data_IF_147265156308
#
_entry.id   IF_147265156308
#
_cell.length_a   1.000
_cell.length_b   1.000
_cell.length_c   1.000
_cell.angle_alpha   90.00
_cell.angle_beta   90.00
_cell.angle_gamma   90.00
#
_symmetry.space_group_name_H-M   'P 1'
#
loop_
_entity.id
_entity.type
_entity.pdbx_description
1 polymer ?
#
# COMPACT_ATOMS: atom_id res chain seq x y z
N UNK A 1 -9.41 41.29 3.15
CA UNK A 1 -8.65 40.14 2.25
C UNK A 1 -8.56 38.59 2.65
N UNK A 2 -8.74 38.21 1.14
CA UNK A 2 -8.37 36.89 0.93
C UNK A 2 -7.25 36.89 0.36
N UNK A 3 -5.53 36.87 0.76
CA UNK A 3 -4.66 36.16 0.18
C UNK A 3 -4.62 34.84 -0.66
N UNK A 4 -4.10 35.56 -1.91
CA UNK A 4 -4.71 34.44 -2.60
C UNK A 4 -2.87 33.66 -2.92
N UNK A 5 -2.52 32.68 -3.38
CA UNK A 5 -1.42 31.84 -3.40
C UNK A 5 -0.52 32.54 -4.39
N UNK A 6 -1.46 33.49 -5.85
CA UNK A 6 -0.36 34.80 -6.37
C UNK A 6 0.49 35.32 -5.85
N UNK A 7 -0.95 35.73 -4.74
CA UNK A 7 -0.23 37.49 -4.20
C UNK A 7 0.32 37.14 -2.71
N UNK A 8 1.22 35.94 -2.31
CA UNK A 8 1.61 35.18 -1.26
C UNK A 8 2.67 36.16 -1.16
N UNK A 9 3.24 36.42 -0.24
CA UNK A 9 4.93 36.91 0.02
C UNK A 9 5.70 35.25 0.10
N UNK A 10 7.22 36.09 -0.54
CA UNK A 10 8.51 34.82 -0.74
C UNK A 10 8.54 33.69 0.25
N UNK A 11 8.33 34.31 1.20
CA UNK A 11 8.22 33.32 2.73
C UNK A 11 7.06 32.55 2.91
N UNK A 12 6.18 32.87 2.20
CA UNK A 12 5.30 31.71 2.55
C UNK A 12 5.07 30.92 1.34
N UNK A 13 5.06 30.96 0.27
CA UNK A 13 5.73 30.31 -0.56
C UNK A 13 6.86 29.37 -0.88
N UNK A 14 7.82 29.60 -0.10
CA UNK A 14 8.55 28.82 0.07
C UNK A 14 8.51 27.58 0.61
N UNK A 15 7.48 28.18 2.31
CA UNK A 15 7.09 27.43 3.14
C UNK A 15 6.59 26.28 3.09
N UNK A 16 5.53 26.71 1.90
CA UNK A 16 4.31 25.68 1.40
C UNK A 16 5.15 25.21 0.14
N UNK A 17 5.48 25.52 -0.41
CA UNK A 17 6.38 24.74 -1.66
C UNK A 17 7.74 23.71 -1.02
N UNK A 18 8.09 23.80 -0.16
CA UNK A 18 9.33 22.76 0.72
C UNK A 18 8.26 21.90 1.28
N UNK A 19 6.81 22.29 1.75
CA UNK A 19 6.04 20.97 2.27
C UNK A 19 5.98 20.23 1.38
N UNK A 20 4.82 21.28 0.08
CA UNK A 20 4.17 20.22 -0.49
C UNK A 20 5.72 19.24 -1.84
N UNK A 21 7.03 19.81 -1.67
CA UNK A 21 7.64 19.04 -2.32
C UNK A 21 8.28 17.59 -1.55
N UNK A 22 8.56 17.62 -0.14
CA UNK A 22 8.77 16.93 0.62
C UNK A 22 7.24 15.65 0.81
N UNK A 23 6.00 16.34 0.61
CA UNK A 23 5.14 15.31 0.97
C UNK A 23 4.93 14.56 -0.46
N UNK A 24 5.03 15.01 -1.81
CA UNK A 24 5.55 14.62 -3.28
C UNK A 24 6.50 13.69 -2.92
N UNK A 25 7.51 13.63 -2.38
CA UNK A 25 8.76 12.52 -2.52
C UNK A 25 7.99 11.76 -1.58
N UNK A 26 7.64 11.60 0.04
CA UNK A 26 6.90 10.73 0.31
C UNK A 26 5.91 9.71 -0.50
N UNK A 27 4.90 10.78 -0.84
CA UNK A 27 4.03 9.83 -1.79
C UNK A 27 4.97 8.87 -2.78
N UNK A 28 5.71 9.33 -3.61
CA UNK A 28 6.47 8.46 -4.69
C UNK A 28 7.32 7.74 -4.15
N UNK A 29 7.22 7.26 -2.60
CA UNK A 29 8.18 6.25 -1.82
C UNK A 29 7.42 5.96 -1.46
N UNK A 30 5.82 5.96 -1.11
CA UNK A 30 4.73 4.89 -0.96
C UNK A 30 4.28 4.23 -2.07
N UNK A 31 4.22 5.01 -3.21
CA UNK A 31 4.07 3.82 -4.20
C UNK A 31 4.90 2.79 -4.65
N UNK A 32 6.26 3.28 -4.32
CA UNK A 32 7.58 2.29 -4.46
C UNK A 32 7.04 1.14 -3.63
N UNK A 33 7.11 1.63 -2.12
CA UNK A 33 6.56 0.58 -1.48
C UNK A 33 5.60 -0.27 -1.50
N UNK A 34 5.03 0.40 -2.48
CA UNK A 34 3.59 -0.61 -2.72
C UNK A 34 3.80 -1.45 -3.90
N UNK A 35 4.45 -1.10 -4.60
CA UNK A 35 5.14 -2.08 -5.97
C UNK A 35 6.22 -2.90 -5.14
N UNK A 36 7.04 -2.54 -4.53
CA UNK A 36 7.85 -3.62 -3.53
C UNK A 36 7.30 -4.66 -3.30
N UNK A 37 5.97 -4.27 -2.53
CA UNK A 37 5.69 -5.18 -1.20
C UNK A 37 4.51 -6.21 -2.03
N UNK A 38 3.48 -5.97 -2.67
CA UNK A 38 2.19 -5.85 -3.16
C UNK A 38 2.25 -6.31 -4.51
N UNK A 39 3.15 -5.51 -5.34
CA UNK A 39 3.02 -5.54 -6.86
C UNK A 39 3.97 -6.65 -7.31
N UNK A 40 4.35 -7.64 -6.61
CA UNK A 40 4.90 -8.48 -7.21
C UNK A 40 4.26 -10.12 -6.43
N UNK A 41 3.41 -9.83 -6.20
CA UNK A 41 2.61 -11.32 -5.12
C UNK A 41 2.35 -12.06 -6.35
N UNK A 42 1.65 -11.58 -7.49
CA UNK A 42 1.71 -12.52 -8.54
C UNK A 42 2.36 -13.10 -9.43
N UNK A 43 3.88 -12.31 -9.22
CA UNK A 43 4.78 -12.39 -9.98
C UNK A 43 4.97 -11.39 -11.41
N UNK A 44 4.31 -10.52 -11.74
CA UNK A 44 4.21 -9.39 -12.73
C UNK A 44 4.57 -8.14 -12.13
N UNK A 45 5.07 -6.70 -12.83
CA UNK A 45 5.42 -6.22 -12.44
C UNK A 45 4.13 -4.61 -12.30
N UNK A 46 3.32 -4.58 -10.77
CA UNK A 46 2.48 -3.87 -10.78
C UNK A 46 1.56 -3.94 -10.19
N UNK A 47 0.63 -3.07 -9.69
CA UNK A 47 -0.31 -3.73 -8.57
C UNK A 47 -1.74 -4.11 -9.37
N UNK A 48 -1.62 -5.59 -9.35
CA UNK A 48 -3.00 -6.33 -9.96
C UNK A 48 -4.29 -6.42 -9.13
N UNK A 49 -5.27 -6.69 -9.51
CA UNK A 49 -6.53 -6.45 -8.13
C UNK A 49 -6.02 -8.09 -7.74
N UNK A 50 -5.51 -9.24 -8.43
CA UNK A 50 -5.15 -10.45 -7.67
C UNK A 50 -3.94 -10.60 -6.24
N UNK A 51 -3.17 -9.17 -6.49
CA UNK A 51 -2.28 -8.64 -5.55
C UNK A 51 -2.98 -8.40 -4.21
N UNK A 52 -4.05 -7.66 -4.64
CA UNK A 52 -5.09 -6.81 -3.19
C UNK A 52 -5.69 -8.20 -3.09
N UNK A 53 -6.07 -9.01 -3.44
CA UNK A 53 -7.00 -10.25 -3.10
C UNK A 53 -6.33 -10.69 -2.24
N UNK A 54 -5.12 -11.61 -2.69
CA UNK A 54 -3.67 -11.94 -1.79
C UNK A 54 -3.85 -11.67 -0.44
N UNK A 55 -3.16 -10.09 -0.87
CA UNK A 55 -2.85 -9.22 0.60
C UNK A 55 -3.79 -9.27 1.48
N UNK A 56 -5.60 -9.16 1.23
CA UNK A 56 -6.29 -8.74 2.08
C UNK A 56 -7.33 -9.65 1.98
N UNK A 57 -7.80 -10.71 1.46
CA UNK A 57 -8.88 -11.71 1.50
C UNK A 57 -7.81 -12.76 1.89
N UNK A 58 -6.84 -13.04 0.92
CA UNK A 58 -5.73 -14.08 1.62
C UNK A 58 -5.87 -15.26 -0.07
N UNK A 59 -5.27 -15.98 -0.33
CA UNK A 59 -5.56 -16.71 -1.58
C UNK A 59 -6.51 -18.35 -1.51
N UNK A 60 -7.18 -18.23 -1.74
CA UNK A 60 -7.69 -20.24 -1.43
C UNK A 60 -7.12 -21.07 -2.12
N UNK A 61 -6.43 -20.94 -3.33
CA UNK A 61 -5.56 -21.79 -4.03
C UNK A 61 -4.08 -22.09 -4.01
N UNK A 62 -3.49 -20.40 -3.26
CA UNK A 62 -1.86 -20.65 -2.89
C UNK A 62 -1.34 -20.03 -1.46
N UNK A 63 -1.29 -20.69 -0.28
CA UNK A 63 -0.53 -20.34 1.03
C UNK A 63 0.73 -19.16 0.87
N UNK A 64 0.65 -18.88 2.23
CA UNK A 64 1.95 -17.96 2.47
C UNK A 64 3.50 -18.76 2.05
N UNK A 65 3.35 -19.71 2.67
CA UNK A 65 4.51 -20.72 1.98
C UNK A 65 4.67 -20.46 0.74
N UNK A 66 3.40 -21.26 0.36
CA UNK A 66 4.00 -21.51 -1.27
C UNK A 66 3.78 -20.16 -2.35
N UNK A 67 3.37 -18.90 -1.81
CA UNK A 67 4.02 -17.80 -2.90
C UNK A 67 5.41 -17.43 -2.54
N UNK A 68 5.95 -17.85 -0.84
CA UNK A 68 7.26 -18.19 -0.92
C UNK A 68 8.46 -18.96 -1.36
N UNK A 69 7.75 -20.04 -1.52
CA UNK A 69 8.58 -20.55 -2.66
C UNK A 69 8.31 -20.77 -4.47
N UNK A 70 7.14 -19.87 -4.34
CA UNK A 70 7.52 -19.82 -6.09
C UNK A 70 7.70 -18.35 -6.38
N UNK A 71 8.77 -17.67 -5.52
CA UNK A 71 9.32 -16.42 -5.09
C UNK A 71 10.36 -16.37 -4.63
N UNK A 72 10.72 -15.29 -3.57
CA UNK A 72 11.98 -15.18 -3.05
C UNK A 72 13.14 -16.59 -2.55
N UNK A 73 12.04 -17.18 -2.47
CA UNK A 73 12.75 -18.49 -1.98
C UNK A 73 12.67 -19.80 -2.57
N UNK A 74 12.26 -19.24 -4.34
CA UNK A 74 12.56 -20.33 -5.53
C UNK A 74 13.56 -21.02 -5.41
N UNK A 75 14.17 -20.16 -5.45
CA UNK A 75 16.17 -21.04 -5.49
C UNK A 75 16.85 -21.37 -4.69
N UNK A 76 15.88 -21.91 -3.35
CA UNK A 76 16.31 -22.47 -2.30
C UNK A 76 16.06 -24.20 -2.10
N UNK A 77 15.42 -24.68 -3.09
CA UNK A 77 14.98 -25.87 -3.54
C UNK A 77 15.42 -26.47 -4.68
N UNK A 78 15.20 -27.85 -5.01
CA UNK A 78 15.17 -28.18 -6.47
C UNK A 78 13.50 -28.24 -6.49
N UNK A 79 13.62 -28.39 -8.10
CA UNK A 79 12.21 -27.87 -8.33
C UNK A 79 11.51 -29.57 -7.79
N UNK A 80 11.80 -30.68 -7.57
CA UNK A 80 11.59 -31.84 -7.00
C UNK A 80 10.84 -31.67 -5.82
N UNK A 81 12.10 -31.03 -5.18
CA UNK A 81 11.71 -30.86 -3.43
C UNK A 81 10.50 -29.61 -3.30
N UNK A 82 10.22 -28.64 -3.98
CA UNK A 82 9.95 -27.14 -4.20
C UNK A 82 8.18 -28.24 -4.37
N UNK A 83 8.31 -29.03 -5.78
CA UNK A 83 6.77 -29.19 -6.36
C UNK A 83 5.97 -30.49 -4.77
N UNK A 84 7.00 -31.05 -4.12
CA UNK A 84 6.51 -31.73 -3.04
C UNK A 84 5.85 -31.19 -2.13
N UNK A 85 6.32 -30.08 -1.62
CA UNK A 85 5.94 -29.43 -0.71
C UNK A 85 5.08 -28.20 -1.17
N UNK A 86 4.87 -28.05 -1.92
CA UNK A 86 3.80 -27.10 -2.73
C UNK A 86 2.45 -28.52 -2.68
N UNK A 87 2.38 -29.64 -3.23
CA UNK A 87 1.37 -30.53 -3.46
C UNK A 87 0.76 -31.06 -1.62
N UNK A 88 2.06 -30.74 -0.79
CA UNK A 88 1.52 -31.24 0.40
C UNK A 88 0.94 -29.81 0.93
N UNK A 89 1.04 -28.69 0.75
CA UNK A 89 0.25 -27.57 1.16
C UNK A 89 -1.12 -27.75 0.44
N UNK A 90 -1.12 -27.85 -1.40
CA UNK A 90 -2.53 -27.88 -1.74
C UNK A 90 -3.32 -29.31 -0.87
N UNK A 91 -2.56 -30.27 -0.11
CA UNK A 91 -3.55 -31.21 0.13
C UNK A 91 -3.61 -30.84 1.92
N UNK A 92 -3.79 -29.35 1.97
CA UNK A 92 -4.28 -28.96 3.55
C UNK A 92 -3.01 -29.04 4.43
N UNK A 93 -1.93 -28.66 4.75
CA UNK A 93 -0.43 -28.74 5.34
C UNK A 93 -0.84 -29.90 6.50
N UNK A 94 -1.35 -31.26 6.32
CA UNK A 94 -1.48 -32.63 7.06
C UNK A 94 -0.05 -32.49 8.18
N UNK A 95 -0.34 -32.57 8.89
CA UNK A 95 1.06 -33.33 10.32
C UNK A 95 1.24 -34.20 9.88
N UNK A 96 0.66 -35.55 9.71
CA UNK A 96 0.96 -36.62 9.53
C UNK A 96 1.89 -37.16 8.15
N UNK A 97 1.09 -36.03 7.37
CA UNK A 97 1.97 -36.28 5.86
C UNK A 97 3.29 -35.57 6.25
N UNK A 98 3.68 -34.51 7.12
CA UNK A 98 4.28 -33.33 7.02
C UNK A 98 5.62 -34.80 7.39
N UNK A 99 4.86 -35.11 8.94
CA UNK A 99 6.61 -36.09 9.57
C UNK A 99 6.84 -37.58 9.08
N UNK A 100 5.76 -37.84 7.57
CA UNK A 100 6.15 -39.01 7.16
C UNK A 100 7.44 -38.29 5.77
N UNK A 101 6.76 -37.40 4.86
CA UNK A 101 7.09 -37.00 3.87
C UNK A 101 8.16 -35.17 3.91
N UNK A 102 7.88 -34.65 4.51
CA UNK A 102 7.72 -33.25 4.18
C UNK A 102 9.21 -32.35 5.55
N UNK A 103 9.03 -33.32 6.47
CA UNK A 103 9.95 -32.90 7.41
C UNK A 103 11.49 -33.25 7.19
N UNK A 104 11.80 -34.20 6.02
CA UNK A 104 13.26 -33.72 6.05
C UNK A 104 13.91 -32.97 4.86
N UNK A 105 13.16 -32.66 4.40
CA UNK A 105 12.88 -31.36 3.39
C UNK A 105 13.00 -30.30 4.31
N UNK A 106 12.32 -29.63 5.31
CA UNK A 106 12.38 -28.74 5.44
C UNK A 106 13.16 -28.86 6.81
N UNK A 107 13.90 -29.93 7.50
CA UNK A 107 15.30 -29.56 8.25
C UNK A 107 16.06 -29.82 7.32
N UNK A 108 16.27 -29.89 6.12
CA UNK A 108 17.35 -29.53 5.56
C UNK A 108 17.58 -28.55 4.47
N UNK A 109 16.10 -28.21 4.16
CA UNK A 109 16.72 -26.73 3.30
C UNK A 109 16.37 -25.59 3.92
N UNK A 110 15.03 -25.74 4.93
CA UNK A 110 14.68 -24.68 5.54
C UNK A 110 15.15 -23.96 6.88
N UNK A 111 15.28 -24.86 7.65
CA UNK A 111 15.61 -24.58 9.18
C UNK A 111 17.46 -24.58 9.50
N UNK A 112 17.82 -24.22 8.37
CA UNK A 112 19.21 -23.93 8.43
C UNK A 112 19.47 -22.28 8.52
N UNK A 113 18.10 -21.68 7.78
CA UNK A 113 17.75 -20.52 8.21
C UNK A 113 16.97 -20.02 9.07
N UNK A 114 15.43 -20.88 8.80
CA UNK A 114 14.12 -20.94 10.06
C UNK A 114 14.77 -21.20 11.08
N UNK A 115 15.49 -20.85 12.08
CA UNK A 115 15.76 -21.19 13.33
C UNK A 115 14.97 -20.58 14.82
N UNK A 116 15.16 -21.15 15.55
CA UNK A 116 14.91 -20.33 17.06
C UNK A 116 16.34 -19.70 17.00
N UNK A 117 16.20 -17.97 17.54
CA UNK A 117 17.10 -17.47 17.82
C UNK A 117 18.26 -16.84 16.26
N UNK A 118 17.48 -17.06 15.16
CA UNK A 118 18.07 -16.27 14.24
C UNK A 118 18.35 -14.60 14.47
N UNK A 119 19.25 -14.27 14.29
CA UNK A 119 19.11 -12.70 14.36
C UNK A 119 18.67 -11.68 13.67
N UNK A 120 18.61 -12.47 12.13
CA UNK A 120 17.68 -11.47 11.02
C UNK A 120 15.89 -11.58 11.41
N UNK A 121 15.19 -12.37 12.28
CA UNK A 121 13.47 -11.71 12.77
C UNK A 121 12.67 -13.05 12.00
N UNK A 122 13.43 -13.97 11.34
CA UNK A 122 12.34 -14.85 9.99
C UNK A 122 12.12 -16.26 11.02
N UNK A 123 10.95 -16.24 10.80
CA UNK A 123 10.03 -17.64 11.24
C UNK A 123 10.99 -18.97 11.25
N UNK A 124 10.57 -19.28 12.38
CA UNK A 124 11.52 -20.90 13.17
C UNK A 124 10.30 -21.32 12.62
N UNK A 125 10.87 -22.80 11.50
CA UNK A 125 10.77 -23.64 11.01
C UNK A 125 10.95 -24.98 11.89
N UNK A 126 11.55 -25.38 12.49
CA UNK A 126 12.06 -26.06 13.51
C UNK A 126 10.65 -26.36 14.18
N UNK A 127 9.60 -25.97 14.94
CA UNK A 127 8.40 -25.80 14.98
C UNK A 127 7.29 -25.85 14.22
N UNK A 128 6.71 -27.06 13.83
CA UNK A 128 5.77 -27.42 13.14
C UNK A 128 4.53 -26.34 13.19
N UNK A 129 4.09 -26.05 14.21
CA UNK A 129 2.99 -24.84 13.90
C UNK A 129 3.21 -23.39 13.30
N UNK A 130 4.61 -23.34 13.50
CA UNK A 130 4.59 -22.38 12.97
C UNK A 130 4.89 -21.91 11.40
N UNK A 131 5.23 -23.36 10.67
CA UNK A 131 4.98 -23.54 9.14
C UNK A 131 3.46 -23.85 9.10
N UNK A 132 2.71 -24.53 9.76
CA UNK A 132 1.27 -24.56 9.66
C UNK A 132 0.69 -23.54 9.82
N UNK A 133 1.07 -22.45 10.31
CA UNK A 133 0.21 -21.20 10.40
C UNK A 133 0.31 -20.60 8.77
N UNK A 134 1.57 -20.56 8.28
CA UNK A 134 1.82 -19.90 6.93
C UNK A 134 1.65 -20.86 5.52
N UNK A 135 1.18 -22.22 6.07
CA UNK A 135 1.22 -23.29 5.37
C UNK A 135 -1.12 -23.28 5.07
N UNK A 136 -1.33 -22.18 5.85
CA UNK A 136 -2.79 -21.67 5.61
C UNK A 136 -2.86 -20.90 4.77
N UNK A 137 -4.18 -20.45 3.75
CA UNK A 137 -4.39 -19.51 3.41
C UNK A 137 -5.31 -18.04 4.41
N UNK A 138 -4.41 -17.24 4.57
CA UNK A 138 -5.19 -16.29 5.57
C UNK A 138 -4.70 -15.00 5.24
N UNK A 139 -5.15 -14.26 4.57
CA UNK A 139 -5.14 -12.79 3.84
C UNK A 139 -5.04 -11.85 5.46
N UNK A 140 -5.05 -10.79 5.31
CA UNK A 140 -4.81 -9.80 6.55
C UNK A 140 -5.38 -10.28 7.94
N UNK A 141 -4.92 -10.42 8.88
CA UNK A 141 -5.49 -10.29 9.81
C UNK A 141 -5.66 -9.45 10.68
N UNK A 142 -7.17 -9.59 11.32
CA UNK A 142 -7.32 -8.40 12.13
C UNK A 142 -6.68 -7.46 12.70
N UNK A 143 -5.76 -7.78 13.92
CA UNK A 143 -4.67 -6.97 13.83
C UNK A 143 -3.96 -6.14 13.09
N UNK A 144 -3.70 -6.60 12.14
CA UNK A 144 -2.98 -5.76 11.10
C UNK A 144 -3.91 -4.81 10.05
N UNK A 145 -5.20 -5.47 9.97
CA UNK A 145 -6.21 -4.56 9.64
C UNK A 145 -6.20 -3.15 10.21
N UNK A 146 -6.58 -3.50 11.90
CA UNK A 146 -6.83 -2.31 13.05
C UNK A 146 -5.60 -1.39 12.82
N UNK A 147 -4.46 -2.31 13.26
CA UNK A 147 -3.19 -0.91 12.71
C UNK A 147 -3.22 -0.21 11.47
N UNK A 148 -3.02 -1.13 10.89
CA UNK A 148 -3.16 -0.16 9.09
C UNK A 148 -4.52 0.68 8.93
N UNK A 149 -5.52 0.43 9.44
CA UNK A 149 -6.83 1.65 9.93
C UNK A 149 -6.38 2.71 10.51
N UNK A 150 -6.07 2.20 11.80
CA UNK A 150 -5.37 3.37 12.61
C UNK A 150 -4.49 4.48 11.98
N UNK A 151 -3.46 4.22 11.26
CA UNK A 151 -2.37 4.82 10.81
C UNK A 151 -2.71 5.55 9.55
N UNK A 152 -3.19 4.54 8.73
CA UNK A 152 -3.51 5.56 7.82
C UNK A 152 -5.08 6.63 7.53
N UNK A 153 -5.78 6.40 8.71
CA UNK A 153 -7.04 7.18 8.78
C UNK A 153 -6.56 8.37 9.41
N UNK A 154 -5.64 8.27 10.58
CA UNK A 154 -4.84 9.66 11.14
C UNK A 154 -3.89 10.36 10.17
N UNK A 155 -2.66 9.71 9.35
CA UNK A 155 -1.91 10.05 9.01
C UNK A 155 -2.10 10.83 7.19
N UNK A 156 -3.33 10.18 6.83
CA UNK A 156 -3.71 10.68 5.67
C UNK A 156 -4.33 11.91 5.73
N UNK A 157 -5.44 11.51 6.68
CA UNK A 157 -5.97 12.71 7.34
C UNK A 157 -5.15 14.30 7.17
N UNK A 158 -4.13 13.76 7.99
CA UNK A 158 -3.76 15.02 8.27
C UNK A 158 -2.51 15.18 7.21
N UNK A 159 -2.50 14.19 6.47
CA UNK A 159 -1.53 14.96 4.95
C UNK A 159 -2.31 15.82 4.04
N UNK A 160 -3.71 15.50 4.33
CA UNK A 160 -5.15 16.04 3.08
C UNK A 160 -5.34 17.54 3.74
N UNK A 161 -5.28 17.58 5.03
CA UNK A 161 -5.92 18.71 5.94
C UNK A 161 -4.97 19.71 5.47
N UNK A 162 -3.37 19.81 5.92
CA UNK A 162 -2.14 20.41 5.42
C UNK A 162 -2.01 21.04 3.75
N UNK A 163 -2.18 19.72 3.02
CA UNK A 163 -2.63 20.04 1.61
C UNK A 163 -3.32 21.03 1.27
N UNK A 164 -4.56 20.55 1.69
CA UNK A 164 -5.88 20.99 1.49
C UNK A 164 -6.00 22.66 1.86
N UNK A 165 -5.29 22.84 3.01
CA UNK A 165 -5.15 23.98 3.62
C UNK A 165 -3.88 25.33 2.93
N UNK A 166 -3.13 24.70 2.03
CA UNK A 166 -2.57 24.87 1.33
C UNK A 166 -3.19 25.37 -0.15
N UNK A 167 -3.77 24.70 -0.65
CA UNK A 167 -4.82 24.35 -1.74
C UNK A 167 -6.18 25.63 -1.52
N UNK A 168 -6.46 25.55 -0.25
CA UNK A 168 -8.15 26.73 -0.18
C UNK A 168 -7.58 27.87 -0.89
N UNK A 169 -6.25 28.70 -0.74
CA UNK A 169 -5.66 29.89 -1.20
C UNK A 169 -5.64 29.63 -2.63
N UNK A 170 -6.19 28.83 -3.17
CA UNK A 170 -6.32 28.60 -4.95
C UNK A 170 -7.19 29.67 -5.07
N UNK A 171 -7.07 30.31 -6.17
CA UNK A 171 -8.22 31.55 -6.61
C UNK A 171 -8.46 31.30 -8.00
N UNK A 172 -7.66 29.87 -8.83
CA UNK A 172 -8.39 30.22 -10.44
C UNK A 172 -9.28 29.07 -10.51
N UNK A 173 -9.77 28.53 -9.93
CA UNK A 173 -11.16 27.59 -9.74
C UNK A 173 -12.44 28.34 -9.21
N UNK A 174 -13.44 27.73 -9.78
CA UNK A 174 -14.72 28.32 -9.58
C UNK A 174 -14.79 27.65 -7.72
N UNK A 175 -15.79 28.71 -7.13
CA UNK A 175 -15.90 27.62 -5.80
C UNK A 175 -16.38 26.78 -5.28
N UNK A 176 -17.50 25.67 -6.18
CA UNK A 176 -18.03 24.36 -6.02
C UNK A 176 -16.94 23.67 -6.46
N UNK A 177 -16.65 23.77 -7.32
CA UNK A 177 -15.00 22.94 -7.49
C UNK A 177 -14.09 22.98 -7.18
N UNK A 178 -13.70 23.92 -5.84
CA UNK A 178 -12.51 24.01 -5.20
C UNK A 178 -13.09 23.34 -3.98
N UNK A 179 -14.35 23.12 -3.17
CA UNK A 179 -14.93 22.89 -2.22
C UNK A 179 -15.17 21.29 -2.50
N UNK A 180 -15.41 20.72 -3.96
CA UNK A 180 -15.82 19.36 -4.19
C UNK A 180 -13.76 19.10 -4.13
N UNK A 181 -13.10 19.27 -4.76
CA UNK A 181 -11.58 18.72 -4.33
C UNK A 181 -11.42 18.72 -3.06
N UNK A 182 -11.22 19.84 -2.44
CA UNK A 182 -10.81 19.55 -0.69
C UNK A 182 -11.83 17.99 0.15
N UNK A 183 -13.05 18.53 -0.17
CA UNK A 183 -13.63 17.37 0.31
C UNK A 183 -13.41 15.34 -0.33
N UNK A 184 -12.88 15.57 -1.85
CA UNK A 184 -13.00 14.19 -1.76
C UNK A 184 -11.71 12.99 -1.45
N UNK A 185 -10.44 13.42 -0.64
CA UNK A 185 -9.59 12.91 -0.49
C UNK A 185 -10.41 11.91 0.78
N UNK A 186 -11.25 12.61 1.43
CA UNK A 186 -11.97 12.18 2.85
C UNK A 186 -12.39 11.09 2.48
N UNK A 187 -13.46 11.57 1.82
CA UNK A 187 -14.41 10.45 1.08
C UNK A 187 -13.88 9.18 0.68
N UNK A 188 -12.53 9.52 -0.09
CA UNK A 188 -11.87 8.33 -0.81
C UNK A 188 -11.13 7.56 0.25
N UNK A 189 -10.82 8.13 1.28
CA UNK A 189 -9.83 7.40 2.81
C UNK A 189 -10.89 6.62 3.13
N UNK A 190 -12.29 7.47 3.46
CA UNK A 190 -13.06 6.41 4.45
C UNK A 190 -13.45 5.12 3.47
N UNK A 191 -13.74 5.34 1.89
CA UNK A 191 -13.59 4.34 0.98
C UNK A 191 -12.34 3.59 0.74
N UNK A 192 -11.22 3.77 1.00
CA UNK A 192 -9.81 2.92 1.16
C UNK A 192 -9.74 2.04 2.16
N UNK A 193 -9.97 2.36 3.33
CA UNK A 193 -9.87 1.90 4.62
C UNK A 193 -10.91 1.03 4.74
N UNK A 194 -12.10 1.51 4.73
CA UNK A 194 -13.15 0.12 4.48
C UNK A 194 -13.12 -0.85 3.21
N UNK A 195 -12.51 -0.86 2.18
CA UNK A 195 -12.25 -1.37 1.42
C UNK A 195 -11.47 -2.52 1.40
N UNK A 196 -10.37 -2.36 2.64
CA UNK A 196 -9.76 -3.27 3.31
C UNK A 196 -10.32 -4.51 3.92
N UNK A 197 -11.38 -3.94 4.64
CA UNK A 197 -12.18 -4.94 5.35
C UNK A 197 -13.24 -5.74 4.78
N UNK A 198 -13.74 -4.81 3.46
CA UNK A 198 -14.85 -5.69 2.53
C UNK A 198 -13.90 -6.41 2.20
N UNK A 199 -12.73 -6.63 1.57
CA UNK A 199 -12.16 -7.15 1.11
C UNK A 199 -11.37 -8.44 1.50
N UNK A 200 -11.36 -8.34 3.14
CA UNK A 200 -11.38 -8.85 3.73
C UNK A 200 -12.33 -10.65 3.57
N UNK A 201 -13.74 -9.73 3.62
CA UNK A 201 -14.86 -10.42 3.77
C UNK A 201 -15.37 -11.16 2.27
N UNK A 202 -14.74 -10.45 0.99
CA UNK A 202 -15.42 -11.18 0.09
C UNK A 202 -14.34 -10.28 -1.42
N UNK A 203 -13.43 -10.94 -1.61
CA UNK A 203 -12.08 -10.54 -2.74
C UNK A 203 -13.05 -9.54 -3.64
N UNK A 204 -13.89 -9.44 -4.24
CA UNK A 204 -14.83 -8.65 -5.07
C UNK A 204 -14.77 -7.23 -4.56
N UNK A 205 -14.41 -6.86 -3.39
CA UNK A 205 -13.86 -5.16 -3.13
C UNK A 205 -12.73 -4.76 -3.28
N UNK A 206 -11.55 -5.77 -3.43
CA UNK A 206 -10.70 -5.80 -4.24
C UNK A 206 -10.32 -4.43 -5.23
N UNK A 207 -11.12 -4.06 -6.10
CA UNK A 207 -11.54 -3.00 -7.14
C UNK A 207 -11.77 -2.05 -6.47
N UNK A 208 -12.48 -1.77 -5.52
CA UNK A 208 -12.45 -0.25 -4.25
C UNK A 208 -11.58 0.04 -3.87
N UNK A 209 -10.64 -0.84 -3.32
CA UNK A 209 -9.33 -0.38 -2.95
C UNK A 209 -8.31 0.32 -3.93
N UNK A 210 -8.31 -0.16 -5.46
CA UNK A 210 -8.00 0.39 -6.67
C UNK A 210 -7.98 1.58 -6.44
N UNK A 211 -9.26 1.97 -6.75
CA UNK A 211 -10.28 3.06 -6.96
C UNK A 211 -10.25 3.84 -6.16
N UNK A 212 -10.25 4.24 -4.77
CA UNK A 212 -10.05 4.44 -3.77
C UNK A 212 -8.52 5.17 -3.85
N UNK A 213 -7.29 4.27 -3.29
CA UNK A 213 -6.21 4.50 -3.90
C UNK A 213 -5.97 5.68 -5.00
N UNK A 214 -6.31 4.97 -6.31
CA UNK A 214 -5.98 5.70 -7.16
C UNK A 214 -6.50 7.29 -7.17
N UNK A 215 -7.82 7.20 -6.83
CA UNK A 215 -8.21 8.62 -6.54
C UNK A 215 -7.84 9.35 -5.49
N UNK A 216 -7.57 9.12 -4.31
CA UNK A 216 -6.52 9.90 -3.70
C UNK A 216 -5.16 10.33 -4.45
N UNK A 217 -4.72 9.10 -5.00
CA UNK A 217 -3.66 10.13 -5.78
C UNK A 217 -3.51 11.20 -7.06
N UNK A 218 -4.81 10.87 -7.59
CA UNK A 218 -5.67 11.63 -8.37
C UNK A 218 -6.00 13.50 -7.97
N UNK A 219 -6.39 13.40 -6.58
CA UNK A 219 -7.08 14.61 -6.07
C UNK A 219 -5.53 14.90 -5.53
N UNK A 220 -4.54 14.26 -4.91
CA UNK A 220 -3.80 14.78 -4.53
C UNK A 220 -3.20 15.83 -5.46
N UNK A 221 -2.83 14.76 -6.74
CA UNK A 221 -2.08 15.67 -7.23
C UNK A 221 -2.41 16.56 -8.48
N UNK A 222 -4.20 16.75 -8.41
CA UNK A 222 -4.66 17.98 -8.87
C UNK A 222 -4.18 19.14 -7.78
N UNK A 223 -4.21 19.02 -6.62
CA UNK A 223 -4.23 19.80 -5.27
C UNK A 223 -2.86 20.50 -5.48
N UNK A 224 -1.58 19.30 -5.43
CA UNK A 224 -0.52 20.19 -5.86
C UNK A 224 -0.21 20.43 -6.60
N UNK A 225 0.10 20.41 -7.86
CA UNK A 225 0.03 21.01 -9.29
C UNK A 225 -0.79 22.71 -9.35
N UNK A 226 -1.84 22.72 -9.19
CA UNK A 226 -2.60 24.13 -9.17
C UNK A 226 -1.77 24.78 -7.98
N UNK A 227 -1.21 24.18 -6.74
CA UNK A 227 -0.53 25.05 -5.85
C UNK A 227 0.35 25.54 -5.84
N UNK A 228 1.68 24.34 -6.42
CA UNK A 228 2.95 25.10 -7.07
C UNK A 228 2.67 25.80 -8.33
N UNK A 229 1.83 25.63 -9.30
CA UNK A 229 1.76 26.70 -10.43
C UNK A 229 0.81 27.94 -10.03
N UNK A 230 -0.16 28.34 -9.31
CA UNK A 230 -0.26 29.49 -9.02
C UNK A 230 0.62 29.92 -7.98
N UNK A 231 1.72 29.27 -7.23
CA UNK A 231 2.66 30.55 -6.43
C UNK A 231 3.59 30.37 -7.30
N UNK A 232 4.09 29.91 -8.32
CA UNK A 232 5.50 30.21 -9.23
C UNK A 232 4.92 30.96 -10.10
N UNK A 233 4.04 29.92 -11.49
CA UNK A 233 3.76 30.58 -12.96
C UNK A 233 2.50 31.54 -12.93
N UNK A 234 1.82 31.14 -12.07
CA UNK A 234 0.40 32.26 -12.58
C UNK A 234 0.62 33.58 -12.31
N UNK A 235 0.42 34.36 -13.39
CA UNK A 235 0.19 35.67 -12.82
C UNK A 235 -0.65 36.15 -12.80
N UNK A 236 -0.61 37.56 -11.98
CA UNK A 236 -2.06 37.99 -11.46
C UNK A 236 -2.06 38.85 -12.87
N UNK A 237 -3.80 38.85 -13.07
CA UNK A 237 -4.36 39.27 -13.80
C UNK A 237 -4.54 40.83 -13.72
N UNK A 238 -3.90 41.67 -12.58
CA UNK A 238 -3.80 42.75 -11.87
C UNK A 238 -2.72 43.98 -12.52
N UNK A 239 -1.82 42.79 -12.89
CA UNK A 239 -0.43 43.87 -13.66
C UNK A 239 -0.69 43.90 -15.17
N UNK A 240 -1.26 43.95 -15.79
CA UNK A 240 -1.37 43.55 -17.61
C UNK A 240 -2.28 45.13 -17.86
N UNK A 241 -2.69 45.88 -17.15
CA UNK A 241 -3.65 47.10 -17.62
C UNK A 241 -2.49 48.33 -17.28
N UNK A 242 -0.70 48.33 -17.28
CA UNK A 242 -0.15 49.18 -17.32
C UNK A 242 1.23 48.63 -18.27
N UNK A 243 0.91 48.96 -19.56
CA UNK A 243 1.89 48.84 -20.78
C UNK A 243 1.15 49.21 -21.83
#
# INVERSE_FOLDING_TARGET
MNSTLRQMNSSFKCLFSGYLLIIALGYAMAGLQILMTSGMADGQLGLSISDVVYSYHGNPTHSLLETKLNGSMQDKLSETERTQLITWLHKGAKKKAFDLEIKAIIDARCVRCHYAGNPSNIPDFSVFDNLKVRSVTQGASVATLTRLSHIHLFSIAFIFFSVGFIFAFSSGLPIKLKNTVLMLPYLFLAMDVSSWWLTKLDAHFAWLVIISGVGLGLVFMLMWSISLYEMWFARDKTTDTRG
#
